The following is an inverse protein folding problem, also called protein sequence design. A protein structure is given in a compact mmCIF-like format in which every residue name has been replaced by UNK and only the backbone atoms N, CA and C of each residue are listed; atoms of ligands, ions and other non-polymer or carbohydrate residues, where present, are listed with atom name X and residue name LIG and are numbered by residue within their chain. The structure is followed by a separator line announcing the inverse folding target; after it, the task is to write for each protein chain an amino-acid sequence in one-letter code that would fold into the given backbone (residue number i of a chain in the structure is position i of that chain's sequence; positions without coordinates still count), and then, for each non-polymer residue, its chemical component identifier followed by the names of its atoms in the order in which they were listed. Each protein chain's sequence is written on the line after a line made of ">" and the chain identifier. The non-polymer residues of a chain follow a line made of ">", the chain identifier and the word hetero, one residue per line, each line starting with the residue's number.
data_IF_551253784904
#
_entry.id   IF_551253784904
#
_cell.length_a   1.000
_cell.length_b   1.000
_cell.length_c   1.000
_cell.angle_alpha   90.00
_cell.angle_beta   90.00
_cell.angle_gamma   90.00
#
_symmetry.space_group_name_H-M   'P 1'
#
loop_
_entity.id
_entity.type
_entity.pdbx_description
1 polymer ?
#
# COMPACT_ATOMS: atom_id res chain seq x y z
N UNK A 1 4.32 -18.71 8.57
CA UNK A 1 5.39 -18.05 8.69
C UNK A 1 5.74 -16.67 7.74
N UNK A 2 7.13 -15.92 7.70
CA UNK A 2 7.20 -14.89 6.99
C UNK A 2 8.59 -16.09 6.17
N UNK A 3 8.64 -14.95 5.18
CA UNK A 3 10.13 -15.70 4.48
C UNK A 3 11.30 -15.68 5.30
N UNK A 4 11.92 -16.71 5.03
CA UNK A 4 13.46 -16.94 5.88
C UNK A 4 14.24 -15.40 5.42
N UNK A 5 15.02 -14.93 6.45
CA UNK A 5 15.98 -13.74 6.44
C UNK A 5 17.00 -14.25 5.21
N UNK A 6 17.74 -12.99 4.28
CA UNK A 6 18.56 -13.46 2.99
C UNK A 6 19.76 -12.74 3.78
N UNK A 7 19.82 -12.07 4.82
CA UNK A 7 21.06 -11.56 5.66
C UNK A 7 21.35 -12.14 6.86
N UNK A 8 22.40 -12.34 7.59
CA UNK A 8 22.74 -12.48 8.38
C UNK A 8 22.85 -11.72 10.01
N UNK A 9 21.57 -11.11 10.17
CA UNK A 9 21.25 -10.02 10.92
C UNK A 9 22.31 -9.77 12.35
N UNK A 10 22.10 -10.81 13.47
CA UNK A 10 23.19 -11.11 14.57
C UNK A 10 24.12 -11.16 14.01
N UNK A 11 24.76 -11.20 12.94
CA UNK A 11 26.25 -11.31 12.55
C UNK A 11 26.40 -10.29 12.46
N UNK A 12 25.73 -9.38 11.75
CA UNK A 12 26.20 -7.90 11.07
C UNK A 12 26.23 -6.76 11.98
N UNK A 13 25.29 -6.92 13.22
CA UNK A 13 24.78 -6.05 14.02
C UNK A 13 25.68 -6.36 15.34
N UNK A 14 26.61 -7.41 15.34
CA UNK A 14 27.68 -7.92 16.41
C UNK A 14 28.56 -7.01 16.76
N UNK A 15 28.91 -6.64 17.73
CA UNK A 15 29.94 -5.63 18.22
C UNK A 15 31.78 -6.51 17.63
N UNK A 16 32.05 -5.32 16.92
CA UNK A 16 33.05 -5.73 16.07
C UNK A 16 34.56 -5.61 16.74
N UNK A 17 35.59 -6.06 16.64
CA UNK A 17 36.64 -6.87 17.55
C UNK A 17 37.72 -5.38 17.77
N UNK A 18 37.59 -4.70 19.13
CA UNK A 18 38.71 -3.76 18.97
C UNK A 18 38.20 -2.74 20.03
N UNK A 19 39.03 -1.70 19.86
CA UNK A 19 38.78 -0.57 20.92
C UNK A 19 37.59 0.18 21.35
N UNK A 20 36.91 0.22 19.79
CA UNK A 20 35.32 0.68 19.50
C UNK A 20 34.49 -0.49 19.43
N UNK A 21 33.60 -1.08 19.84
CA UNK A 21 32.50 -1.93 19.40
C UNK A 21 32.18 -1.79 17.98
N UNK A 22 32.08 -0.23 17.87
CA UNK A 22 31.30 0.15 16.70
C UNK A 22 32.28 -0.20 15.35
N UNK A 23 33.95 -0.06 15.83
CA UNK A 23 34.87 -0.34 14.58
C UNK A 23 35.24 1.34 14.06
N UNK A 24 35.30 1.89 13.30
CA UNK A 24 36.44 2.63 12.84
C UNK A 24 35.22 3.55 12.20
N UNK A 25 35.45 4.93 11.63
CA UNK A 25 35.07 5.10 10.85
C UNK A 25 35.27 5.19 9.55
N UNK A 26 34.83 4.94 8.50
CA UNK A 26 35.70 4.32 7.58
C UNK A 26 35.39 5.69 6.30
N UNK A 27 35.26 7.03 6.75
CA UNK A 27 35.79 8.01 5.74
C UNK A 27 37.09 8.67 6.44
N UNK A 28 37.42 8.73 7.26
CA UNK A 28 38.81 8.81 7.80
C UNK A 28 39.98 8.27 6.65
N UNK A 29 39.52 7.40 6.02
CA UNK A 29 40.48 6.80 4.89
C UNK A 29 40.29 7.32 3.72
N UNK A 30 40.69 8.55 3.13
CA UNK A 30 40.70 9.69 2.05
C UNK A 30 40.91 8.71 0.61
N UNK A 31 41.57 7.48 0.40
CA UNK A 31 42.03 6.61 -0.40
C UNK A 31 41.06 6.73 -1.16
N UNK A 32 40.66 7.18 -2.93
CA UNK A 32 39.87 6.53 -3.68
C UNK A 32 39.51 5.26 -3.52
N UNK A 33 40.24 4.26 -3.77
CA UNK A 33 40.35 2.66 -3.23
C UNK A 33 40.01 2.56 -1.68
N UNK A 34 39.34 3.39 -0.93
CA UNK A 34 38.77 2.98 0.17
C UNK A 34 37.47 2.26 0.05
N UNK A 35 37.34 1.45 0.74
CA UNK A 35 36.38 0.68 0.99
C UNK A 35 34.80 1.39 1.12
N UNK A 36 35.15 2.76 1.80
CA UNK A 36 33.67 3.81 1.60
C UNK A 36 33.34 4.45 0.54
N UNK A 37 34.48 5.01 -0.57
CA UNK A 37 34.95 5.48 -1.92
C UNK A 37 34.22 4.54 -2.47
N UNK A 38 34.33 2.92 -2.60
CA UNK A 38 34.12 2.02 -3.99
C UNK A 38 33.02 1.71 -3.51
N UNK A 39 32.18 1.54 -2.13
CA UNK A 39 30.80 1.38 -1.81
C UNK A 39 29.74 2.41 -2.19
N UNK A 40 30.51 3.47 -1.86
CA UNK A 40 29.42 4.77 -2.78
C UNK A 40 29.79 5.44 -4.28
N UNK A 41 31.21 4.53 -4.73
CA UNK A 41 30.99 4.60 -6.58
C UNK A 41 30.02 3.19 -6.93
N UNK A 42 29.82 2.43 -6.25
CA UNK A 42 28.85 1.32 -6.71
C UNK A 42 27.71 1.70 -6.71
N UNK A 43 27.45 1.90 -5.12
CA UNK A 43 25.62 2.79 -5.76
C UNK A 43 25.61 3.74 -6.51
N UNK A 44 26.34 4.70 -6.63
CA UNK A 44 25.71 5.97 -7.81
C UNK A 44 25.94 5.39 -8.62
N UNK A 45 26.70 4.56 -9.18
CA UNK A 45 26.92 3.59 -10.67
C UNK A 45 25.29 2.89 -10.69
N UNK A 46 24.60 2.26 -9.77
CA UNK A 46 24.24 1.07 -9.40
C UNK A 46 22.64 2.16 -10.24
N UNK A 47 22.16 3.14 -9.34
CA UNK A 47 21.92 4.42 -9.62
C UNK A 47 21.61 5.10 -11.06
N UNK A 48 22.81 5.44 -11.29
CA UNK A 48 23.00 6.24 -12.55
C UNK A 48 22.39 4.86 -14.01
N UNK A 49 22.68 3.33 -13.97
CA UNK A 49 21.85 2.47 -14.53
C UNK A 49 20.77 2.20 -14.79
N UNK A 50 19.96 2.71 -13.17
CA UNK A 50 18.63 2.42 -13.18
C UNK A 50 18.35 3.67 -13.78
N UNK A 51 18.59 4.74 -13.72
CA UNK A 51 17.94 6.34 -14.52
C UNK A 51 17.99 6.40 -16.08
N UNK A 52 19.06 5.71 -16.63
CA UNK A 52 19.46 5.52 -18.13
C UNK A 52 18.42 4.75 -18.39
N UNK A 53 18.47 3.18 -17.99
CA UNK A 53 17.30 2.33 -18.40
C UNK A 53 16.12 2.62 -18.78
N UNK A 54 15.82 3.99 -18.00
CA UNK A 54 14.56 4.41 -17.88
C UNK A 54 14.19 5.33 -19.49
N UNK A 55 15.42 5.25 -21.07
CA UNK A 55 15.27 6.10 -21.46
C UNK A 55 16.26 5.06 -22.84
N UNK A 56 16.57 4.11 -21.95
CA UNK A 56 17.72 3.37 -23.17
C UNK A 56 16.68 1.66 -22.69
N UNK A 57 16.98 1.16 -24.35
CA UNK A 57 16.49 -0.15 -24.17
C UNK A 57 17.58 -0.96 -23.99
N UNK A 58 18.19 -1.25 -22.79
CA UNK A 58 18.87 -1.99 -22.79
C UNK A 58 18.81 -3.40 -22.26
N UNK A 59 19.48 -4.67 -22.61
CA UNK A 59 19.70 -5.91 -22.17
C UNK A 59 20.40 -5.81 -20.80
N UNK A 60 20.88 -4.77 -20.11
CA UNK A 60 22.04 -4.36 -19.12
C UNK A 60 21.54 -4.86 -17.67
N UNK A 61 22.18 -6.49 -16.98
CA UNK A 61 21.99 -6.56 -15.66
C UNK A 61 21.78 -5.40 -15.15
N UNK A 62 20.43 -4.51 -14.74
CA UNK A 62 20.92 -3.49 -13.73
C UNK A 62 20.74 -4.08 -12.25
N UNK A 63 20.86 -5.57 -11.60
CA UNK A 63 20.77 -5.35 -10.33
C UNK A 63 22.64 -5.84 -9.82
N UNK A 64 23.24 -5.95 -11.04
CA UNK A 64 24.64 -6.48 -10.71
C UNK A 64 25.33 -5.27 -10.23
N UNK A 65 25.22 -4.30 -10.51
CA UNK A 65 25.95 -2.88 -9.60
C UNK A 65 25.32 -2.85 -8.22
N UNK A 66 23.91 -3.72 -7.68
CA UNK A 66 23.41 -2.97 -6.94
C UNK A 66 23.89 -4.85 -5.87
N UNK A 67 24.42 -5.79 -6.69
CA UNK A 67 25.04 -7.29 -5.60
C UNK A 67 26.65 -6.40 -4.84
N UNK A 68 27.02 -5.47 -6.20
CA UNK A 68 28.28 -4.97 -5.57
C UNK A 68 28.26 -3.96 -4.14
N UNK A 69 27.12 -3.10 -4.71
CA UNK A 69 27.03 -2.95 -2.86
C UNK A 69 26.41 -3.93 -2.02
N UNK A 70 25.87 -4.63 -2.41
CA UNK A 70 25.01 -5.47 -0.58
C UNK A 70 26.68 -5.66 -0.31
N UNK A 71 27.42 -6.84 -1.11
CA UNK A 71 28.77 -6.89 -0.91
C UNK A 71 29.77 -6.19 0.01
N UNK A 72 29.94 -4.88 -0.77
CA UNK A 72 30.59 -4.26 0.11
C UNK A 72 29.52 -3.49 1.42
N UNK A 73 28.50 -3.42 1.58
CA UNK A 73 28.12 -3.37 3.04
C UNK A 73 28.16 -4.48 4.26
N UNK A 74 28.09 -5.69 3.53
CA UNK A 74 28.32 -6.78 4.49
C UNK A 74 29.57 -6.70 4.86
N UNK A 75 30.67 -6.44 3.97
CA UNK A 75 32.10 -6.34 4.46
C UNK A 75 32.48 -5.44 5.38
N UNK A 76 32.16 -4.26 5.02
CA UNK A 76 31.74 -3.09 6.43
C UNK A 76 31.17 -3.18 7.53
N UNK A 77 30.37 -3.72 7.24
CA UNK A 77 29.55 -3.71 8.52
C UNK A 77 29.99 -5.39 9.63
N UNK A 78 30.12 -6.12 8.85
CA UNK A 78 30.32 -7.40 9.78
C UNK A 78 32.07 -7.12 10.56
N UNK A 79 32.97 -6.12 9.85
CA UNK A 79 34.51 -6.37 10.47
C UNK A 79 34.99 -4.73 10.55
N UNK A 80 34.37 -3.46 10.09
CA UNK A 80 35.23 -2.77 9.76
C UNK A 80 34.59 -1.71 10.43
N UNK A 81 33.04 -1.41 10.34
CA UNK A 81 32.29 -0.48 11.14
C UNK A 81 30.92 -0.45 11.02
N UNK A 82 30.53 -0.22 12.11
CA UNK A 82 28.78 -0.18 12.29
C UNK A 82 28.34 1.62 11.71
N UNK A 83 27.58 2.02 10.38
CA UNK A 83 27.56 2.88 9.50
C UNK A 83 26.32 2.79 9.25
N UNK A 84 25.03 3.88 9.85
CA UNK A 84 23.88 4.22 9.62
C UNK A 84 23.61 4.60 8.15
N UNK A 85 25.21 5.22 7.34
CA UNK A 85 24.99 5.48 5.77
C UNK A 85 25.36 4.24 5.09
N UNK A 86 26.02 3.12 5.40
CA UNK A 86 26.37 1.84 5.14
C UNK A 86 25.03 0.96 4.79
N UNK A 87 24.32 1.00 6.23
CA UNK A 87 23.15 -0.07 6.31
C UNK A 87 21.95 0.65 5.15
N UNK A 88 21.90 1.76 5.42
CA UNK A 88 20.91 2.58 4.43
C UNK A 88 21.40 2.32 3.05
N UNK A 89 22.24 2.20 2.53
CA UNK A 89 22.87 1.70 1.38
C UNK A 89 22.61 0.19 0.79
N UNK A 90 22.70 -0.35 1.87
CA UNK A 90 22.63 -1.80 2.24
C UNK A 90 21.17 -2.21 1.95
N UNK A 91 20.50 -1.71 2.56
CA UNK A 91 18.96 -1.41 2.58
C UNK A 91 18.31 -0.95 1.27
N UNK A 92 18.68 -0.53 0.21
CA UNK A 92 18.42 0.38 -0.55
C UNK A 92 18.65 -0.79 -1.89
N UNK A 93 20.06 -1.74 -1.85
CA UNK A 93 20.69 -3.19 -1.92
C UNK A 93 19.41 -4.47 -2.20
N UNK A 94 19.39 -4.21 -1.05
CA UNK A 94 18.40 -5.42 -0.61
C UNK A 94 17.20 -5.71 -0.75
N UNK A 95 16.11 -4.30 -0.80
CA UNK A 95 15.27 -4.29 -1.68
C UNK A 95 14.98 -4.93 -3.29
N UNK A 96 16.07 -4.38 -3.85
CA UNK A 96 16.31 -4.41 -5.46
C UNK A 96 16.15 -6.15 -5.52
N UNK A 97 17.46 -6.40 -5.08
CA UNK A 97 18.01 -7.79 -5.13
C UNK A 97 16.96 -8.68 -4.44
N UNK A 98 15.78 -8.72 -3.55
CA UNK A 98 15.04 -9.69 -2.77
C UNK A 98 13.67 -9.30 -2.14
N UNK A 99 13.43 -8.28 -2.96
CA UNK A 99 11.67 -7.51 -2.63
C UNK A 99 11.57 -7.16 -1.41
N UNK A 100 10.50 -7.66 -1.17
CA UNK A 100 10.45 -7.15 0.33
C UNK A 100 11.10 -7.66 1.65
N UNK A 101 11.28 -9.36 1.37
CA UNK A 101 12.43 -9.95 2.68
C UNK A 101 13.56 -8.79 2.56
N UNK A 102 14.26 -8.66 1.50
CA UNK A 102 15.45 -8.01 1.53
C UNK A 102 14.78 -6.19 2.85
N UNK A 103 14.38 -5.77 1.95
CA UNK A 103 13.47 -4.82 2.88
C UNK A 103 13.22 -4.95 4.25
N UNK A 104 12.62 -5.85 4.48
CA UNK A 104 12.39 -6.03 6.10
C UNK A 104 13.91 -6.46 7.10
N UNK A 105 14.79 -7.33 6.28
CA UNK A 105 15.82 -7.38 6.57
C UNK A 105 16.88 -6.30 6.86
N UNK A 106 16.70 -5.46 5.78
CA UNK A 106 17.41 -4.13 6.04
C UNK A 106 16.91 -3.51 7.04
N UNK A 107 15.59 -3.28 7.40
CA UNK A 107 15.23 -2.65 8.52
C UNK A 107 15.57 -3.29 9.93
N UNK A 108 15.58 -4.46 10.04
CA UNK A 108 15.54 -5.52 10.92
C UNK A 108 17.41 -4.95 11.55
N UNK A 109 18.13 -5.16 10.21
CA UNK A 109 19.26 -4.31 10.30
C UNK A 109 20.07 -3.39 11.32
N UNK A 110 18.99 -2.08 10.59
CA UNK A 110 19.21 -0.86 10.82
C UNK A 110 18.40 -0.60 12.64
N UNK A 111 17.37 -1.42 13.23
CA UNK A 111 16.71 -1.59 14.04
C UNK A 111 17.42 -1.75 15.32
N UNK A 112 18.32 -3.05 14.76
CA UNK A 112 19.35 -3.45 15.94
C UNK A 112 20.60 -3.07 16.12
N UNK A 113 20.95 -1.75 14.61
CA UNK A 113 22.20 -1.23 15.07
C UNK A 113 21.98 0.14 16.30
N UNK A 114 21.04 0.85 16.02
CA UNK A 114 19.98 1.50 16.44
C UNK A 114 20.19 1.62 18.16
N UNK A 115 19.53 0.03 18.03
CA UNK A 115 19.27 -0.28 19.49
C UNK A 115 20.50 -0.50 20.19
N UNK A 116 21.76 -1.37 19.75
CA UNK A 116 22.64 -2.00 20.19
C UNK A 116 23.77 -0.50 20.01
N UNK A 117 24.13 -0.25 19.53
CA UNK A 117 25.18 0.96 19.23
C UNK A 117 24.95 2.44 19.01
N UNK A 118 23.98 2.82 19.67
CA UNK A 118 23.72 4.34 19.13
C UNK A 118 25.13 5.72 19.51
N UNK A 119 25.51 5.21 20.69
CA UNK A 119 26.09 6.35 21.34
C UNK A 119 27.89 6.35 19.73
N UNK A 120 27.96 4.85 19.32
CA UNK A 120 29.16 4.84 18.98
C UNK A 120 28.99 4.48 17.65
N UNK A 121 27.62 4.42 17.10
CA UNK A 121 27.26 4.51 15.40
C UNK A 121 27.79 5.53 14.64
N UNK A 122 28.29 5.46 13.49
CA UNK A 122 28.59 6.21 12.55
C UNK A 122 27.19 6.81 11.45
N UNK A 123 27.29 7.94 11.21
CA UNK A 123 28.60 9.06 11.00
C UNK A 123 28.22 9.45 12.55
N UNK A 124 29.30 10.10 13.00
CA UNK A 124 29.49 10.92 14.03
C UNK A 124 28.83 12.11 14.16
N UNK A 125 28.11 13.13 15.15
CA UNK A 125 27.58 13.98 14.83
C UNK A 125 28.86 15.13 14.78
N UNK A 126 28.48 16.22 13.86
CA UNK A 126 29.11 16.99 13.52
C UNK A 126 28.98 18.46 13.91
N UNK A 127 28.71 19.63 13.19
CA UNK A 127 28.60 21.15 13.23
C UNK A 127 27.37 21.16 13.73
N UNK A 128 26.31 19.98 12.59
CA UNK A 128 25.13 20.43 12.28
C UNK A 128 24.13 19.07 13.17
N UNK A 129 24.93 18.85 14.26
CA UNK A 129 24.24 17.79 15.34
C UNK A 129 24.01 16.53 14.68
N UNK A 130 22.68 16.19 15.66
CA UNK A 130 22.50 14.95 15.13
C UNK A 130 21.92 14.87 13.72
N UNK A 131 21.47 15.74 12.82
CA UNK A 131 21.52 15.81 11.84
C UNK A 131 22.18 14.69 11.11
N UNK A 132 23.38 15.09 10.55
CA UNK A 132 24.37 14.47 9.83
C UNK A 132 24.26 13.05 10.57
N UNK A 133 24.53 12.24 11.25
CA UNK A 133 23.97 10.78 12.00
C UNK A 133 22.71 10.44 11.88
N UNK A 134 21.57 10.87 11.33
CA UNK A 134 20.49 10.61 10.76
C UNK A 134 19.80 10.94 9.19
N UNK A 135 20.93 11.73 8.69
CA UNK A 135 20.46 12.14 7.47
C UNK A 135 20.62 11.41 6.49
N UNK A 136 21.06 9.56 6.61
CA UNK A 136 21.50 8.87 5.52
C UNK A 136 19.64 7.87 5.52
N UNK A 137 18.66 8.31 6.34
CA UNK A 137 17.64 7.57 7.27
C UNK A 137 16.93 8.70 6.09
N UNK A 138 17.05 10.26 6.67
CA UNK A 138 16.16 11.03 5.99
C UNK A 138 16.10 10.83 4.62
N UNK A 139 17.35 10.32 3.98
CA UNK A 139 17.54 10.31 2.47
C UNK A 139 16.36 9.14 2.20
N UNK A 140 16.54 7.72 2.62
CA UNK A 140 15.67 6.70 2.68
C UNK A 140 13.92 7.46 2.13
N UNK A 141 13.88 8.26 3.42
CA UNK A 141 12.55 8.07 3.47
C UNK A 141 12.22 9.39 2.54
N UNK A 142 12.92 10.53 2.11
CA UNK A 142 12.59 11.57 1.90
C UNK A 142 12.07 13.01 2.92
N UNK A 143 12.51 14.05 2.68
CA UNK A 143 12.11 15.53 3.68
C UNK A 143 11.68 16.30 2.21
N UNK A 144 10.49 16.68 2.52
CA UNK A 144 9.39 17.52 1.34
C UNK A 144 9.39 16.89 -0.40
N UNK A 145 9.86 15.74 -0.45
CA UNK A 145 9.90 14.99 -1.52
C UNK A 145 10.23 13.52 -1.71
N UNK A 146 10.04 12.37 -2.62
CA UNK A 146 10.33 11.55 -2.42
C UNK A 146 11.94 10.72 -2.16
N UNK A 147 11.82 10.13 -1.20
CA UNK A 147 13.15 9.64 -0.60
C UNK A 147 13.80 8.23 -1.77
N UNK A 148 14.94 7.70 -1.27
CA UNK A 148 15.66 6.95 -2.01
C UNK A 148 14.84 4.94 -2.00
N UNK A 149 14.14 4.86 -1.31
CA UNK A 149 13.30 3.70 -1.03
C UNK A 149 11.91 3.93 -1.79
N UNK A 150 11.24 5.28 -2.14
CA UNK A 150 9.68 5.07 -2.27
C UNK A 150 9.77 4.50 -3.72
N UNK A 151 10.56 4.48 -4.56
CA UNK A 151 10.43 3.72 -6.17
C UNK A 151 10.80 2.59 -5.80
N UNK A 152 11.52 1.59 -5.43
CA UNK A 152 12.01 0.61 -5.03
C UNK A 152 10.93 -0.09 -4.75
N UNK A 153 10.10 0.02 -3.42
CA UNK A 153 9.27 -0.22 -2.69
C UNK A 153 8.05 -0.24 -3.75
N UNK A 154 7.97 0.34 -4.30
CA UNK A 154 6.72 0.47 -5.30
C UNK A 154 6.70 -0.66 -6.42
N UNK A 155 7.76 -0.71 -6.70
CA UNK A 155 8.69 -1.81 -7.78
C UNK A 155 9.13 -2.95 -7.38
N UNK A 156 8.54 -3.06 -6.17
CA UNK A 156 8.84 -4.75 -5.46
C UNK A 156 8.02 -5.43 -6.16
N UNK A 157 8.25 -6.30 -6.25
CA UNK A 157 6.66 -7.62 -6.28
C UNK A 157 6.14 -7.77 -5.36
N UNK A 158 4.72 -8.11 -5.58
CA UNK A 158 3.99 -8.57 -4.41
C UNK A 158 2.93 -10.04 -5.18
N UNK A 159 3.55 -10.34 -6.15
CA UNK A 159 3.06 -11.69 -6.79
C UNK A 159 4.31 -12.19 -6.48
N UNK A 160 4.17 -14.35 -6.93
CA UNK A 160 5.09 -15.05 -6.70
C UNK A 160 5.35 -14.73 -8.35
N UNK A 161 6.87 -15.29 -9.05
CA UNK A 161 6.86 -15.63 -10.32
C UNK A 161 5.81 -16.06 -10.86
N UNK A 162 5.49 -16.53 -11.80
CA UNK A 162 4.23 -16.72 -12.95
C UNK A 162 4.78 -16.31 -14.19
N UNK A 163 3.92 -16.85 -15.20
CA UNK A 163 3.92 -17.06 -16.61
C UNK A 163 3.66 -15.79 -17.76
N UNK A 164 3.89 -14.86 -16.55
CA UNK A 164 4.30 -13.20 -16.85
C UNK A 164 5.47 -12.65 -15.92
N UNK A 165 5.85 -13.19 -15.60
CA UNK A 165 6.93 -12.74 -14.61
C UNK A 165 5.71 -12.44 -12.80
N UNK A 166 7.15 -11.71 -12.31
CA UNK A 166 6.37 -11.72 -10.94
C UNK A 166 5.91 -9.67 -10.75
N UNK A 167 4.69 -9.70 -10.41
CA UNK A 167 4.50 -8.16 -10.57
C UNK A 167 4.42 -7.43 -9.13
N UNK A 168 4.82 -6.06 -9.56
CA UNK A 168 4.84 -5.42 -8.52
C UNK A 168 3.28 -4.38 -8.29
N UNK A 169 3.68 -3.83 -6.99
CA UNK A 169 2.78 -2.52 -6.46
C UNK A 169 2.11 -1.97 -7.32
N UNK A 170 3.29 -1.20 -8.09
CA UNK A 170 2.95 -0.21 -9.34
C UNK A 170 2.38 -0.73 -10.57
N UNK A 171 2.69 -1.87 -11.11
CA UNK A 171 2.35 -2.59 -12.52
C UNK A 171 0.67 -3.12 -11.49
N UNK A 172 0.19 -3.67 -10.49
CA UNK A 172 -0.97 -3.63 -10.19
C UNK A 172 -1.81 -2.40 -10.32
N UNK A 173 -1.28 -1.10 -9.32
CA UNK A 173 -2.38 -0.06 -10.15
C UNK A 173 -2.22 0.36 -11.37
N UNK A 174 -1.17 0.49 -12.54
CA UNK A 174 -1.05 0.77 -13.59
C UNK A 174 -2.29 0.10 -14.62
N UNK A 175 -2.20 -1.22 -13.97
CA UNK A 175 -3.29 -2.06 -14.74
C UNK A 175 -4.95 -2.00 -14.13
N UNK A 176 -5.27 -1.90 -12.99
CA UNK A 176 -6.40 -1.39 -12.22
C UNK A 176 -6.33 -0.11 -12.78
N UNK A 177 -5.83 1.10 -13.19
CA UNK A 177 -5.89 2.00 -13.42
C UNK A 177 -6.86 1.76 -14.93
N UNK A 178 -6.05 0.87 -15.50
CA UNK A 178 -6.45 0.89 -17.41
C UNK A 178 -7.76 -0.14 -17.37
N UNK A 179 -8.07 -0.83 -16.37
CA UNK A 179 -9.00 -1.87 -16.01
C UNK A 179 -10.45 -0.78 -15.89
N UNK A 180 -10.04 0.33 -15.67
CA UNK A 180 -11.40 1.45 -15.43
C UNK A 180 -11.32 2.23 -16.46
N UNK A 181 -10.59 2.26 -17.37
CA UNK A 181 -11.26 2.85 -18.51
C UNK A 181 -12.56 2.21 -19.02
N UNK A 182 -13.47 3.22 -19.65
CA UNK A 182 -14.83 3.09 -19.74
C UNK A 182 -15.25 2.53 -21.45
N UNK A 183 -13.90 3.10 -22.08
CA UNK A 183 -14.00 3.18 -23.62
C UNK A 183 -13.31 1.77 -23.77
N UNK A 184 -13.61 0.82 -24.51
CA UNK A 184 -13.10 -0.35 -24.74
C UNK A 184 -12.03 -0.32 -25.55
N UNK A 185 -11.45 0.44 -26.57
CA UNK A 185 -10.56 0.68 -27.91
C UNK A 185 -9.34 1.34 -26.97
N UNK A 186 -9.66 2.36 -25.92
CA UNK A 186 -8.69 3.05 -25.33
C UNK A 186 -7.95 2.26 -23.98
N UNK A 187 -9.23 1.58 -23.47
CA UNK A 187 -8.84 -0.19 -22.74
C UNK A 187 -7.51 -0.92 -23.50
N UNK A 188 -7.82 -1.79 -24.32
CA UNK A 188 -7.20 -2.22 -25.16
C UNK A 188 -6.08 -1.57 -25.66
N UNK A 189 -6.14 -0.65 -26.13
CA UNK A 189 -4.97 0.03 -26.36
C UNK A 189 -4.03 0.32 -25.44
N UNK A 190 -3.90 0.94 -23.56
CA UNK A 190 -3.37 1.34 -22.78
C UNK A 190 -2.98 -0.54 -22.43
N UNK A 191 -3.66 -1.71 -22.14
CA UNK A 191 -2.81 -2.99 -21.79
C UNK A 191 -2.18 -3.35 -22.64
N UNK A 192 -2.05 -3.07 -24.11
CA UNK A 192 -1.25 -3.30 -25.10
C UNK A 192 -0.02 -2.40 -24.66
N UNK A 193 -0.03 -1.17 -24.67
CA UNK A 193 1.02 -0.17 -24.08
C UNK A 193 1.47 -1.18 -22.85
N UNK A 194 0.75 -1.50 -22.17
CA UNK A 194 1.76 -1.68 -20.42
C UNK A 194 2.06 -3.41 -20.77
N UNK A 195 1.90 -3.88 -21.74
CA UNK A 195 2.26 -5.64 -22.37
C UNK A 195 1.78 -6.85 -21.16
N UNK A 196 0.89 -6.24 -20.18
CA UNK A 196 -0.26 -6.65 -19.30
C UNK A 196 -1.31 -5.81 -18.85
N UNK A 197 -2.60 -7.28 -18.45
CA UNK A 197 -3.74 -6.91 -17.79
C UNK A 197 -3.67 -6.80 -16.66
N UNK A 198 -5.18 -6.44 -15.65
CA UNK A 198 -5.14 -7.15 -14.41
C UNK A 198 -5.81 -8.45 -14.48
N UNK A 199 -6.04 -9.03 -15.66
CA UNK A 199 -6.14 -10.33 -15.68
C UNK A 199 -4.88 -11.45 -15.79
N UNK A 200 -4.25 -10.88 -16.13
CA UNK A 200 -2.43 -11.61 -15.53
C UNK A 200 -2.23 -11.49 -14.59
N UNK A 201 -2.43 -10.33 -13.54
CA UNK A 201 -1.53 -10.09 -12.91
C UNK A 201 -2.67 -11.26 -11.49
N UNK A 202 -4.01 -11.33 -11.75
CA UNK A 202 -5.15 -11.93 -11.03
C UNK A 202 -4.85 -13.98 -11.28
N UNK A 203 -4.28 -14.54 -12.38
CA UNK A 203 -3.94 -14.96 -12.90
C UNK A 203 -2.73 -15.46 -12.18
N UNK A 204 -1.39 -14.65 -11.64
CA UNK A 204 -0.61 -15.23 -11.24
C UNK A 204 -0.86 -15.07 -9.40
N UNK A 205 -1.69 -14.23 -9.00
CA UNK A 205 -2.52 -14.24 -7.61
C UNK A 205 -3.28 -15.34 -7.27
N UNK A 206 -3.79 -15.81 -8.05
CA UNK A 206 -4.93 -17.41 -7.95
C UNK A 206 -3.91 -18.09 -8.22
N UNK A 207 -2.55 -18.54 -8.72
CA UNK A 207 -1.61 -19.31 -8.57
C UNK A 207 -1.11 -19.70 -7.80
N UNK A 208 -0.91 -18.27 -6.54
CA UNK A 208 0.07 -18.64 -5.71
C UNK A 208 -0.99 -19.12 -4.48
N UNK A 209 -0.51 -20.33 -4.03
CA UNK A 209 -0.63 -21.14 -2.79
C UNK A 209 -0.76 -20.21 -1.21
N UNK A 210 -1.65 -20.29 -0.26
CA UNK A 210 -1.97 -19.88 0.79
C UNK A 210 -0.92 -19.14 1.54
N UNK A 211 0.29 -20.25 1.75
CA UNK A 211 1.19 -20.42 2.29
C UNK A 211 1.92 -19.22 2.37
N UNK A 212 2.18 -19.10 1.08
CA UNK A 212 2.90 -17.97 0.18
C UNK A 212 2.22 -16.43 0.39
N UNK A 213 0.77 -16.23 -0.09
CA UNK A 213 0.24 -15.15 0.63
C UNK A 213 0.76 -14.87 1.72
N UNK A 214 0.04 -15.83 2.50
CA UNK A 214 0.61 -15.78 4.25
C UNK A 214 1.70 -15.37 4.60
N UNK A 215 2.93 -15.43 4.46
CA UNK A 215 4.79 -15.11 4.47
C UNK A 215 4.73 -13.95 3.41
N UNK A 216 3.90 -13.45 2.21
CA UNK A 216 4.13 -12.61 1.65
C UNK A 216 3.81 -11.09 2.36
N UNK A 217 2.62 -11.49 3.39
CA UNK A 217 1.94 -10.16 4.26
C UNK A 217 2.81 -10.33 4.99
N UNK A 218 3.52 -11.35 5.87
CA UNK A 218 3.84 -11.55 7.07
C UNK A 218 5.22 -10.80 7.13
N UNK A 219 5.81 -11.21 5.99
CA UNK A 219 6.85 -10.10 5.48
C UNK A 219 6.80 -8.89 5.20
N UNK A 220 5.73 -8.05 5.04
CA UNK A 220 5.85 -6.57 4.90
C UNK A 220 4.98 -6.32 6.31
N UNK A 221 4.12 -6.91 6.90
CA UNK A 221 4.20 -6.66 8.50
C UNK A 221 5.23 -6.40 9.04
N UNK A 222 6.32 -7.45 9.63
CA UNK A 222 7.50 -7.61 10.15
C UNK A 222 8.23 -6.25 9.43
N UNK A 223 8.67 -5.93 8.03
CA UNK A 223 9.33 -4.63 7.85
C UNK A 223 8.78 -3.49 7.98
N UNK A 224 7.33 -3.02 8.37
CA UNK A 224 6.75 -1.96 8.68
C UNK A 224 6.96 -2.19 10.40
N UNK A 225 6.82 -3.40 10.83
CA UNK A 225 7.34 -3.53 12.72
C UNK A 225 8.87 -2.49 13.40
N UNK A 226 9.33 -3.54 12.09
CA UNK A 226 10.97 -2.87 12.20
C UNK A 226 11.25 -1.55 11.79
N UNK A 227 10.54 -0.61 10.71
CA UNK A 227 10.66 0.44 10.54
C UNK A 227 10.01 1.17 11.57
N UNK A 228 8.97 1.07 12.05
CA UNK A 228 8.43 1.70 12.87
C UNK A 228 9.05 1.36 14.38
N UNK A 229 9.80 0.84 14.66
CA UNK A 229 10.61 0.15 15.85
C UNK A 229 11.87 1.05 15.90
N UNK A 230 12.33 1.42 15.33
CA UNK A 230 13.84 2.16 15.06
C UNK A 230 13.54 3.73 14.77
N UNK A 231 12.51 3.76 13.85
CA UNK A 231 11.84 5.52 14.26
C UNK A 231 11.67 5.80 15.53
N UNK A 232 11.06 4.85 16.60
CA UNK A 232 10.78 5.05 17.61
C UNK A 232 11.66 5.61 18.56
N UNK A 233 12.42 4.56 18.37
CA UNK A 233 13.99 4.85 19.13
C UNK A 233 14.72 5.90 18.90
N UNK A 234 14.90 6.05 17.27
CA UNK A 234 15.69 7.54 16.98
C UNK A 234 14.73 8.47 17.62
N UNK A 235 13.52 8.96 18.04
CA UNK A 235 12.57 9.74 18.02
C UNK A 235 13.22 9.95 19.93
N UNK A 236 13.28 9.00 20.61
CA UNK A 236 14.21 9.17 21.78
C UNK A 236 14.83 9.61 22.04
N UNK A 237 16.13 9.29 20.89
CA UNK A 237 17.62 9.87 20.88
C UNK A 237 17.53 11.29 20.46
N UNK A 238 16.81 11.51 19.26
CA UNK A 238 17.18 12.78 18.67
C UNK A 238 15.76 13.54 18.91
N UNK A 239 14.60 13.49 19.36
CA UNK A 239 14.03 14.43 19.83
C UNK A 239 13.42 15.15 18.80
N UNK A 240 13.57 16.22 18.16
CA UNK A 240 13.24 17.34 16.97
C UNK A 240 13.93 16.68 15.85
N UNK A 241 14.86 16.36 15.67
CA UNK A 241 16.08 16.22 14.76
C UNK A 241 15.76 15.02 14.28
N UNK A 242 15.13 14.06 14.54
CA UNK A 242 14.83 13.33 14.14
C UNK A 242 14.36 12.78 13.05
N UNK A 243 14.64 11.78 11.92
CA UNK A 243 14.15 11.69 10.02
C UNK A 243 12.93 11.97 10.19
N UNK A 244 12.02 12.19 9.43
CA UNK A 244 11.00 12.02 8.84
C UNK A 244 10.56 10.48 7.92
N UNK A 245 9.39 10.01 8.44
CA UNK A 245 9.32 8.61 8.29
C UNK A 245 7.79 7.96 7.75
N UNK A 246 7.22 9.34 7.61
CA UNK A 246 5.98 9.05 7.02
C UNK A 246 5.47 8.66 5.33
N UNK A 247 6.23 8.94 4.56
CA UNK A 247 6.48 8.65 3.04
C UNK A 247 6.49 7.36 3.16
N UNK A 248 7.42 6.66 3.61
CA UNK A 248 7.73 5.02 3.78
C UNK A 248 6.47 4.34 4.25
N UNK A 249 6.39 4.82 5.28
CA UNK A 249 5.01 4.25 7.08
C UNK A 249 4.04 4.12 5.78
N UNK A 250 3.55 5.47 5.00
CA UNK A 250 1.99 5.42 4.41
C UNK A 250 2.27 4.61 2.79
N UNK A 251 3.42 4.57 2.50
CA UNK A 251 3.50 3.69 1.32
C UNK A 251 3.50 2.14 1.64
N UNK A 252 3.88 1.53 2.44
CA UNK A 252 3.93 0.73 3.35
C UNK A 252 2.65 -0.01 3.54
N UNK A 253 1.90 0.56 4.23
CA UNK A 253 0.64 0.35 4.72
C UNK A 253 -0.52 0.53 3.56
N UNK A 254 -0.44 0.92 2.64
CA UNK A 254 -0.87 1.08 0.94
C UNK A 254 -0.38 -0.28 0.38
N UNK A 255 1.03 -0.76 0.62
CA UNK A 255 1.39 -1.94 0.16
C UNK A 255 0.12 -3.13 0.56
N UNK A 256 0.17 -2.82 2.23
CA UNK A 256 0.07 -3.96 2.53
C UNK A 256 -1.26 -4.38 2.54
N UNK A 257 -1.88 -3.00 2.56
CA UNK A 257 -3.86 -3.38 2.31
C UNK A 257 -4.07 -3.60 0.76
N UNK A 258 -3.00 -3.65 0.09
CA UNK A 258 -3.32 -4.09 -1.39
C UNK A 258 -2.90 -5.83 -1.25
N UNK A 259 -2.21 -5.95 -0.91
CA UNK A 259 -1.47 -7.24 -0.86
C UNK A 259 -2.47 -8.47 -0.22
N UNK A 260 -3.26 -7.96 1.31
CA UNK A 260 -4.18 -8.69 1.95
C UNK A 260 -5.37 -8.54 0.88
N UNK A 261 -5.94 -7.84 0.50
CA UNK A 261 -7.20 -7.47 -0.51
C UNK A 261 -6.81 -8.67 -1.95
N UNK A 262 -5.99 -8.27 -2.31
CA UNK A 262 -5.53 -9.60 -3.71
C UNK A 262 -5.50 -10.84 -3.37
N UNK A 263 -4.74 -11.23 -1.97
CA UNK A 263 -4.88 -12.96 -1.62
C UNK A 263 -6.08 -13.32 -0.52
N UNK A 264 -6.86 -12.47 -0.23
CA UNK A 264 -7.98 -12.48 0.46
C UNK A 264 -8.76 -14.25 0.53
N UNK A 265 -8.62 -14.23 -0.56
CA UNK A 265 -9.11 -15.76 -1.05
C UNK A 265 -8.08 -16.75 -0.20
N UNK A 266 -7.10 -16.76 -0.87
CA UNK A 266 -5.73 -17.85 -0.18
C UNK A 266 -5.94 -17.21 1.25
N UNK A 267 -5.84 -16.16 1.34
CA UNK A 267 -5.77 -16.24 3.22
C UNK A 267 -6.72 -16.85 4.10
N UNK A 268 -8.03 -16.43 3.92
CA UNK A 268 -9.40 -17.13 3.90
C UNK A 268 -9.29 -18.49 3.89
N UNK A 269 -8.72 -19.15 2.47
CA UNK A 269 -9.36 -20.66 2.84
C UNK A 269 -7.71 -21.32 3.26
N UNK A 270 -6.73 -20.88 3.67
CA UNK A 270 -6.09 -21.29 4.85
C UNK A 270 -5.77 -21.32 5.95
N UNK A 271 -6.82 -20.11 6.22
CA UNK A 271 -7.49 -19.80 7.87
C UNK A 271 -8.15 -20.94 8.31
N UNK A 272 -9.38 -21.24 7.09
CA UNK A 272 -10.49 -22.56 7.26
C UNK A 272 -9.49 -23.69 7.40
N UNK A 273 -8.68 -24.13 6.71
CA UNK A 273 -7.78 -25.27 7.05
C UNK A 273 -6.73 -25.53 8.14
N UNK A 274 -6.81 -24.42 8.62
CA UNK A 274 -5.98 -24.53 9.93
C UNK A 274 -7.00 -24.55 10.90
N UNK A 275 -8.15 -23.84 10.88
CA UNK A 275 -9.07 -23.88 11.68
C UNK A 275 -9.14 -25.35 12.41
N UNK A 276 -9.17 -25.69 14.33
CA UNK A 276 -9.58 -26.79 15.02
C UNK A 276 -10.58 -27.45 14.12
N UNK A 277 -10.50 -28.35 14.14
CA UNK A 277 -11.70 -29.04 13.67
C UNK A 277 -12.78 -29.27 15.42
N UNK A 278 -13.71 -28.77 15.18
CA UNK A 278 -14.84 -28.80 16.40
C UNK A 278 -15.09 -30.36 16.15
N UNK A 279 -14.88 -30.84 17.20
CA UNK A 279 -15.07 -32.20 17.34
C UNK A 279 -16.97 -32.54 17.47
N UNK A 280 -17.48 -32.51 16.73
CA UNK A 280 -19.20 -32.56 16.79
C UNK A 280 -19.27 -34.09 17.17
N UNK A 281 -19.13 -34.14 18.58
CA UNK A 281 -20.25 -34.86 19.80
C UNK A 281 -21.07 -35.00 19.55
N UNK A 282 -22.05 -35.48 19.08
CA UNK A 282 -23.17 -35.45 19.88
C UNK A 282 -23.60 -36.43 20.32
N UNK A 283 -23.51 -36.27 21.75
CA UNK A 283 -24.35 -37.14 22.74
C UNK A 283 -25.63 -36.24 23.33
N UNK A 284 -26.61 -37.16 23.20
CA UNK A 284 -27.85 -36.58 23.35
C UNK A 284 -27.96 -36.97 24.89
N UNK A 285 -28.34 -35.96 25.83
CA UNK A 285 -28.62 -36.61 27.11
C UNK A 285 -29.96 -35.36 27.85
N UNK A 286 -31.14 -35.48 27.97
CA UNK A 286 -32.02 -34.68 28.31
C UNK A 286 -31.72 -34.92 29.88
N UNK A 287 -31.64 -33.34 30.23
CA UNK A 287 -31.46 -33.02 32.24
C UNK A 287 -31.74 -31.57 32.48
N UNK A 288 -32.59 -31.03 32.67
CA UNK A 288 -32.75 -30.22 33.72
C UNK A 288 -31.83 -29.53 34.84
N UNK A 289 -32.15 -28.09 35.55
CA UNK A 289 -31.69 -27.37 36.64
C UNK A 289 -30.36 -26.54 36.05
N UNK A 290 -30.80 -25.30 36.24
CA UNK A 290 -30.40 -23.90 37.42
C UNK A 290 -29.42 -23.78 37.73
N UNK A 291 -29.41 -22.04 37.42
CA UNK A 291 -28.32 -21.14 37.99
C UNK A 291 -26.76 -20.27 37.38
N UNK A 292 -27.22 -19.47 37.10
CA UNK A 292 -26.10 -18.64 37.55
C UNK A 292 -24.72 -18.92 37.51
N UNK A 293 -24.36 -18.37 36.28
CA UNK A 293 -23.53 -16.92 36.50
C UNK A 293 -23.53 -16.12 35.11
N UNK A 294 -23.56 -14.46 35.62
CA UNK A 294 -23.88 -13.92 34.39
C UNK A 294 -22.35 -13.68 33.86
N UNK A 295 -22.48 -13.76 32.75
CA UNK A 295 -21.30 -13.50 31.68
C UNK A 295 -22.44 -12.11 30.97
N UNK A 296 -21.57 -11.06 30.77
CA UNK A 296 -22.35 -10.27 30.08
C UNK A 296 -21.84 -10.22 28.35
N UNK A 297 -23.00 -10.41 28.02
CA UNK A 297 -22.65 -10.31 26.48
C UNK A 297 -22.77 -9.57 26.44
N UNK A 298 -21.83 -8.55 25.17
CA UNK A 298 -21.66 -7.38 24.15
C UNK A 298 -22.68 -7.61 23.35
N UNK A 299 -23.83 -6.71 22.85
CA UNK A 299 -24.33 -6.74 21.61
C UNK A 299 -23.48 -7.03 20.50
N UNK A 300 -24.63 -8.87 20.11
CA UNK A 300 -23.64 -9.29 18.82
C UNK A 300 -23.51 -8.05 17.44
N UNK A 301 -22.38 -8.08 17.22
CA UNK A 301 -21.94 -7.26 15.78
C UNK A 301 -22.62 -8.32 14.80
N UNK A 302 -23.53 -7.48 13.51
CA UNK A 302 -23.53 -7.95 12.63
C UNK A 302 -22.56 -8.98 11.61
N UNK A 303 -22.53 -10.02 11.61
CA UNK A 303 -21.30 -11.19 11.04
C UNK A 303 -21.77 -10.50 9.29
N UNK A 304 -21.63 -9.56 8.93
CA UNK A 304 -22.06 -9.56 7.09
C UNK A 304 -21.15 -7.82 6.90
N UNK A 305 -21.10 -8.17 5.33
CA UNK A 305 -20.49 -6.71 4.88
C UNK A 305 -21.94 -5.95 4.84
N UNK A 306 -21.13 -4.34 5.53
CA UNK A 306 -22.32 -3.24 5.31
C UNK A 306 -22.87 -3.15 3.83
N UNK A 307 -24.52 -3.52 4.13
CA UNK A 307 -25.11 -3.42 2.78
C UNK A 307 -26.00 -2.38 2.16
N UNK A 308 -26.13 -1.19 3.19
CA UNK A 308 -26.74 -0.38 3.17
C UNK A 308 -25.96 0.84 4.13
N UNK A 309 -25.99 1.94 3.54
CA UNK A 309 -25.97 3.24 4.35
C UNK A 309 -26.53 3.76 5.76
N UNK A 310 -27.71 3.16 6.10
CA UNK A 310 -28.35 3.11 7.21
C UNK A 310 -27.66 1.57 8.03
N UNK A 311 -27.36 0.60 7.59
CA UNK A 311 -26.18 0.10 8.60
C UNK A 311 -25.11 0.17 8.70
N UNK A 312 -24.70 0.58 7.84
CA UNK A 312 -23.46 1.79 8.14
C UNK A 312 -23.06 2.92 9.37
N UNK A 313 -24.48 3.51 9.43
CA UNK A 313 -24.54 4.31 10.75
C UNK A 313 -24.86 3.59 11.94
N UNK A 314 -26.20 2.54 11.92
CA UNK A 314 -26.33 2.08 13.10
C UNK A 314 -24.60 1.50 13.69
N UNK A 315 -24.09 0.71 13.03
CA UNK A 315 -22.66 0.38 13.19
C UNK A 315 -21.59 1.43 14.02
N UNK A 316 -21.57 3.07 13.22
CA UNK A 316 -21.14 3.93 13.80
C UNK A 316 -21.82 4.17 15.06
N UNK A 317 -23.35 4.51 15.39
CA UNK A 317 -24.29 4.42 16.62
C UNK A 317 -23.31 3.61 17.81
N UNK A 318 -23.58 1.98 17.36
CA UNK A 318 -22.40 1.42 18.32
C UNK A 318 -21.32 1.71 18.88
N UNK A 319 -20.56 2.28 18.13
CA UNK A 319 -18.93 2.17 18.72
C UNK A 319 -19.57 3.99 19.30
N UNK A 320 -19.61 4.73 18.87
CA UNK A 320 -20.22 5.97 19.48
C UNK A 320 -21.11 5.51 21.44
N UNK A 321 -21.85 4.63 21.22
CA UNK A 321 -21.98 3.86 22.96
C UNK A 321 -21.11 3.19 23.38
N UNK A 322 -20.46 2.57 22.52
CA UNK A 322 -19.11 1.98 23.31
C UNK A 322 -18.37 3.22 24.24
N UNK A 323 -18.00 3.89 23.00
CA UNK A 323 -16.46 5.13 23.62
C UNK A 323 -17.44 5.79 24.76
N UNK A 324 -19.03 6.26 24.59
CA UNK A 324 -19.47 6.93 25.36
C UNK A 324 -19.52 5.93 26.91
N UNK A 325 -19.63 4.50 27.17
CA UNK A 325 -19.53 3.95 28.40
C UNK A 325 -18.11 3.48 28.63
N UNK A 326 -17.55 3.39 28.21
CA UNK A 326 -15.83 3.17 28.29
C UNK A 326 -14.58 3.97 28.34
N UNK A 327 -14.99 5.06 27.36
CA UNK A 327 -14.01 6.24 27.42
C UNK A 327 -14.65 7.73 27.76
N UNK A 328 -15.30 8.00 28.38
CA UNK A 328 -16.27 8.87 28.50
C UNK A 328 -15.26 10.56 28.09
N UNK A 329 -14.61 10.67 28.70
CA UNK A 329 -13.59 11.90 28.47
C UNK A 329 -12.70 11.89 26.96
N UNK A 330 -12.79 10.95 26.03
CA UNK A 330 -12.53 11.24 24.88
C UNK A 330 -13.22 11.94 23.98
N UNK A 331 -12.91 12.69 22.79
CA UNK A 331 -13.90 13.27 21.90
C UNK A 331 -13.86 12.45 20.68
N UNK A 332 -13.90 10.71 20.72
CA UNK A 332 -14.27 10.16 19.85
C UNK A 332 -15.53 10.05 19.67
N UNK A 333 -16.44 9.86 21.22
CA UNK A 333 -18.19 9.30 21.29
C UNK A 333 -19.06 10.70 20.35
N UNK A 334 -18.43 12.10 21.00
CA UNK A 334 -19.38 13.22 20.40
C UNK A 334 -18.96 13.29 18.93
N UNK A 335 -17.87 13.55 18.58
CA UNK A 335 -17.30 12.94 17.15
C UNK A 335 -18.03 11.88 16.03
N UNK A 336 -18.36 11.00 16.48
CA UNK A 336 -18.83 9.58 15.94
C UNK A 336 -20.63 10.37 15.62
N UNK A 337 -20.97 10.48 16.99
CA UNK A 337 -22.47 11.07 17.13
C UNK A 337 -22.23 12.37 16.35
N UNK A 338 -21.89 13.24 16.47
CA UNK A 338 -22.02 14.40 15.08
C UNK A 338 -21.27 14.03 13.43
N UNK A 339 -21.02 12.54 12.94
CA UNK A 339 -21.05 11.74 11.69
C UNK A 339 -21.78 11.52 11.46
N UNK A 340 -22.73 10.88 12.49
CA UNK A 340 -24.37 10.08 11.93
C UNK A 340 -24.81 11.16 12.24
N UNK A 341 -25.08 12.15 12.39
CA UNK A 341 -26.18 13.12 12.26
C UNK A 341 -25.51 13.92 10.91
N UNK A 342 -24.46 14.21 10.35
CA UNK A 342 -24.10 14.54 9.00
C UNK A 342 -24.50 13.54 8.11
N UNK A 343 -24.63 12.47 8.51
CA UNK A 343 -24.85 10.73 7.71
C UNK A 343 -26.45 10.62 7.83
N UNK A 344 -26.98 11.55 8.28
CA UNK A 344 -29.05 12.09 7.94
C UNK A 344 -29.24 13.45 7.47
N UNK A 345 -28.50 14.21 7.58
CA UNK A 345 -28.69 15.11 6.81
C UNK A 345 -28.51 14.90 5.41
N UNK A 346 -29.72 15.78 4.92
CA UNK A 346 -29.98 16.57 3.05
C UNK A 346 -28.51 17.01 2.55
N UNK A 347 -27.93 16.95 1.76
CA UNK A 347 -26.95 17.95 1.37
C UNK A 347 -27.21 19.52 1.47
N UNK A 348 -27.98 20.23 1.46
CA UNK A 348 -28.71 21.42 1.82
C UNK A 348 -28.27 21.88 3.30
N UNK A 349 -28.84 20.60 4.32
CA UNK A 349 -28.84 21.08 5.47
C UNK A 349 -27.36 20.80 6.10
N UNK A 350 -26.67 19.92 5.39
CA UNK A 350 -25.38 19.56 6.03
C UNK A 350 -24.25 20.89 5.00
N UNK A 351 -24.78 21.50 3.95
CA UNK A 351 -23.78 22.33 3.38
C UNK A 351 -23.92 23.55 3.98
N UNK A 352 -25.74 24.41 4.78
CA UNK A 352 -26.26 25.13 5.84
C UNK A 352 -24.61 24.90 7.49
N UNK A 353 -24.71 23.62 7.61
CA UNK A 353 -23.82 23.57 8.78
C UNK A 353 -21.76 23.34 8.67
N UNK A 354 -21.75 23.42 7.43
CA UNK A 354 -20.68 23.20 6.94
C UNK A 354 -19.80 24.73 7.37
N UNK A 355 -20.56 25.54 6.12
CA UNK A 355 -20.32 26.80 5.77
C UNK A 355 -21.37 27.96 6.59
N UNK A 356 -20.45 28.17 7.75
CA UNK A 356 -20.79 29.43 8.56
C UNK A 356 -21.09 30.21 7.65
N UNK A 357 -20.56 30.97 6.99
CA UNK A 357 -21.00 32.48 6.17
C UNK A 357 -21.73 32.57 5.42
N UNK A 358 -22.35 33.55 4.87
CA UNK A 358 -23.71 33.52 3.49
C UNK A 358 -23.16 33.73 2.47
N UNK A 359 -21.91 34.16 2.28
CA UNK A 359 -21.16 34.85 0.88
C UNK A 359 -21.03 32.95 0.81
N UNK A 360 -19.94 32.44 1.36
CA UNK A 360 -19.66 30.83 0.86
C UNK A 360 -21.01 30.15 0.47
N UNK A 361 -22.27 30.23 1.39
CA UNK A 361 -22.85 29.75 0.92
C UNK A 361 -23.86 30.36 -0.25
N UNK A 362 -23.43 31.69 -0.67
CA UNK A 362 -24.19 32.01 -1.81
C UNK A 362 -23.16 31.65 -3.58
N UNK A 363 -22.17 31.68 -3.06
CA UNK A 363 -21.00 30.94 -4.31
C UNK A 363 -21.03 29.81 -4.45
N UNK A 364 -21.67 28.55 -3.10
CA UNK A 364 -21.65 27.76 -3.59
C UNK A 364 -23.06 27.00 -4.49
N UNK A 365 -24.10 27.20 -3.72
CA UNK A 365 -25.45 27.30 -4.35
C UNK A 365 -25.57 28.00 -6.18
N UNK A 366 -24.16 28.85 -6.58
CA UNK A 366 -24.50 29.61 -7.33
C UNK A 366 -23.59 28.47 -8.57
N UNK A 367 -22.44 27.63 -8.07
CA UNK A 367 -21.58 26.78 -8.57
C UNK A 367 -22.16 25.65 -8.61
N UNK A 368 -23.29 24.77 -7.97
CA UNK A 368 -23.71 23.69 -7.41
C UNK A 368 -25.36 23.89 -8.15
N UNK A 369 -26.09 24.83 -7.95
CA UNK A 369 -27.29 24.92 -8.24
C UNK A 369 -28.17 24.66 -6.98
N UNK A 370 -27.62 23.75 -6.00
CA UNK A 370 -28.24 23.46 -4.62
C UNK A 370 -28.67 24.73 -3.83
N UNK A 371 -30.20 24.45 -3.53
CA UNK A 371 -30.28 25.92 -3.01
C UNK A 371 -30.25 25.33 -1.23
N UNK A 372 -29.64 26.58 -0.66
CA UNK A 372 -29.02 26.45 0.47
C UNK A 372 -30.55 27.22 1.92
N UNK A 373 -31.33 27.64 1.20
CA UNK A 373 -32.16 28.79 1.85
C UNK A 373 -33.71 27.71 2.08
N UNK A 374 -33.46 26.16 2.26
CA UNK A 374 -34.42 25.31 2.90
C UNK A 374 -35.37 25.31 2.32
N UNK A 375 -35.56 25.34 0.96
CA UNK A 375 -36.39 25.49 0.15
C UNK A 375 -36.76 24.07 -0.85
N UNK A 376 -35.22 22.99 -0.43
CA UNK A 376 -35.07 22.22 -1.28
C UNK A 376 -35.07 21.03 -0.21
N UNK A 377 -36.45 20.48 -0.19
CA UNK A 377 -37.13 19.13 1.22
C UNK A 377 -37.25 18.26 0.46
N UNK A 378 -36.22 18.06 -0.37
CA UNK A 378 -36.12 16.20 -0.79
C UNK A 378 -34.95 15.04 -0.02
N UNK A 379 -35.95 15.03 0.89
CA UNK A 379 -35.02 13.51 1.43
C UNK A 379 -34.68 12.45 0.64
N UNK A 380 -33.99 11.98 0.75
CA UNK A 380 -33.19 10.90 -0.07
C UNK A 380 -34.08 9.87 0.54
N UNK A 381 -34.79 9.51 -0.36
CA UNK A 381 -35.33 8.10 -0.08
C UNK A 381 -35.22 7.21 -0.72
N UNK A 382 -34.11 6.10 -0.61
CA UNK A 382 -33.28 5.12 -0.94
C UNK A 382 -34.57 4.02 -2.13
N UNK A 383 -34.14 3.87 -3.26
CA UNK A 383 -35.22 3.03 -3.77
C UNK A 383 -35.50 1.64 -3.18
N UNK A 384 -36.38 1.04 -2.88
CA UNK A 384 -36.52 0.39 -2.68
C UNK A 384 -36.00 -1.25 -2.87
N UNK A 385 -35.44 -2.25 -1.85
CA UNK A 385 -34.71 -2.88 -2.62
C UNK A 385 -34.99 -3.62 -3.65
N UNK A 386 -34.40 -4.02 -4.76
CA UNK A 386 -34.85 -4.88 -5.97
C UNK A 386 -35.54 -6.25 -5.27
N UNK A 387 -36.71 -6.83 -4.87
CA UNK A 387 -36.95 -8.20 -4.82
C UNK A 387 -36.44 -9.21 -5.84
N UNK A 388 -35.84 -10.15 -5.08
CA UNK A 388 -35.25 -11.32 -6.05
C UNK A 388 -36.40 -11.73 -7.17
N UNK A 389 -35.72 -12.27 -8.40
CA UNK A 389 -36.83 -12.50 -9.69
C UNK A 389 -37.15 -13.53 -9.24
N UNK A 390 -38.08 -13.94 -8.98
CA UNK A 390 -38.75 -15.27 -9.19
C UNK A 390 -38.37 -15.78 -10.39
N UNK A 391 -38.14 -17.29 -10.52
CA UNK A 391 -38.26 -17.77 -12.08
C UNK A 391 -39.68 -17.93 -12.22
N UNK A 392 -39.74 -17.64 -14.03
CA UNK A 392 -40.79 -17.83 -14.80
C UNK A 392 -40.52 -19.06 -15.40
N UNK A 393 -41.47 -19.92 -15.73
CA UNK A 393 -41.19 -21.49 -16.76
C UNK A 393 -40.89 -21.05 -18.12
N UNK A 394 -40.41 -21.77 -18.80
CA UNK A 394 -40.09 -21.62 -20.29
C UNK A 394 -41.19 -22.14 -21.23
N UNK A 395 -41.53 -21.24 -22.18
CA UNK A 395 -42.38 -21.70 -23.18
C UNK A 395 -41.68 -21.21 -24.28
N UNK A 396 -41.90 -22.57 -25.14
CA UNK A 396 -41.86 -22.74 -26.52
C UNK A 396 -42.08 -21.77 -28.19
N UNK A 397 -42.10 -22.38 -28.94
CA UNK A 397 -41.78 -21.15 -30.16
C UNK A 397 -43.00 -21.43 -30.99
N UNK A 398 -43.29 -20.48 -31.18
CA UNK A 398 -44.54 -19.86 -32.90
C UNK A 398 -43.99 -19.28 -33.58
N UNK A 399 -44.19 -19.88 -35.09
CA UNK A 399 -43.38 -18.88 -36.63
C UNK A 399 -44.05 -18.16 -36.97
N UNK A 400 -43.06 -17.69 -38.08
CA UNK A 400 -43.35 -17.07 -39.57
C UNK A 400 -44.49 -15.96 -39.65
N UNK A 401 -44.14 -15.15 -40.05
CA UNK A 401 -44.40 -14.57 -41.86
C UNK A 401 -43.95 -12.86 -41.57
N UNK A 402 -43.55 -13.18 -43.08
CA UNK A 402 -42.41 -12.25 -44.17
C UNK A 402 -43.45 -11.26 -44.53
N UNK A 403 -42.40 -10.27 -45.49
CA UNK A 403 -43.02 -9.36 -46.10
C UNK A 403 -43.63 -8.31 -45.77
N UNK A 404 -43.10 -6.73 -46.30
CA UNK A 404 -42.18 -6.59 -47.69
C UNK A 404 -41.40 -5.22 -47.67
N UNK A 405 -40.70 -5.31 -48.48
CA UNK A 405 -40.06 -3.74 -48.98
C UNK A 405 -40.94 -3.22 -49.69
N UNK A 406 -40.97 -1.54 -50.10
CA UNK A 406 -39.36 -1.23 -50.71
C UNK A 406 -38.80 0.76 -50.73
N UNK A 407 -37.87 0.19 -51.24
CA UNK A 407 -37.07 1.54 -51.86
C UNK A 407 -37.40 3.21 -51.61
N UNK A 408 -36.31 4.30 -52.01
CA UNK A 408 -35.50 4.52 -52.84
C UNK A 408 -35.02 5.81 -52.42
N UNK A 409 -34.46 6.34 -53.04
CA UNK A 409 -33.45 7.26 -53.61
C UNK A 409 -32.85 7.84 -52.18
N UNK A 410 -31.15 8.53 -52.60
CA UNK A 410 -30.69 8.54 -53.54
C UNK A 410 -29.41 9.98 -53.79
N UNK A 411 -28.12 10.11 -54.08
CA UNK A 411 -27.80 10.76 -54.18
C UNK A 411 -26.62 11.66 -53.24
N UNK A 412 -25.42 11.50 -53.47
CA UNK A 412 -24.27 12.06 -54.06
C UNK A 412 -23.38 13.18 -53.44
N UNK A 413 -22.00 12.65 -53.24
CA UNK A 413 -20.82 13.05 -53.57
C UNK A 413 -19.78 13.76 -53.03
N UNK A 414 -18.87 13.12 -53.08
CA UNK A 414 -17.27 14.01 -52.27
C UNK A 414 -17.13 15.42 -53.61
N UNK A 415 -15.98 16.20 -53.20
CA UNK A 415 -14.90 16.17 -53.18
C UNK A 415 -13.82 16.45 -52.20
N UNK A 416 -12.43 15.88 -52.27
CA UNK A 416 -11.19 16.31 -51.82
C UNK A 416 -10.97 17.22 -53.19
N UNK A 417 -10.47 17.94 -53.28
CA UNK A 417 -8.08 17.63 -53.37
C UNK A 417 -7.35 18.71 -52.46
N UNK A 418 -6.33 17.91 -52.35
CA UNK A 418 -5.16 19.00 -52.83
C UNK A 418 -4.26 19.68 -51.38
N UNK A 419 -3.46 19.18 -50.89
CA UNK A 419 -1.67 19.49 -51.02
C UNK A 419 -1.27 20.74 -51.55
N UNK A 420 -0.05 20.73 -50.54
CA UNK A 420 1.06 21.78 -51.25
C UNK A 420 0.79 23.42 -49.74
N UNK A 421 2.56 23.73 -49.76
CA UNK A 421 3.49 23.35 -49.99
C UNK A 421 4.49 23.48 -48.17
N UNK A 422 5.53 23.13 -48.29
CA UNK A 422 6.65 23.63 -48.00
C UNK A 422 7.36 25.08 -47.67
N UNK A 423 7.98 25.06 -46.34
CA UNK A 423 8.92 26.12 -46.13
C UNK A 423 9.13 26.43 -44.98
N UNK A 424 10.41 25.66 -43.86
CA UNK A 424 11.87 26.10 -44.06
C UNK A 424 11.92 26.98 -42.60
N UNK A 425 12.53 26.88 -41.98
CA UNK A 425 13.49 27.00 -41.01
C UNK A 425 13.82 26.62 -39.56
#
# INVERSE_FOLDING_TARGET
>A
MAFPNVIQIDELAAAIDGEKSTGADIREDRSPTSDYYTIKDARNSARAAERSALFDDTDADLLAPWRDVAKSAEKILSGQSKDLEVAAWYTEALIRLNGFVGLRDGFALIDRLVEDHWEGLYPEPDEDGLETKVAPLTGLNGDGGDGTLMLPIRSAAITPEGDYGAFSFFQHQQARDADRIADDDAKAARIESLGYSLGDIDACVNGAGGEWAQNQVETIEEAIAHYKSFNETLRGHCGNDAPPFTNISALLDEVLRTTRFIYKAQLDALAAQNAPAETSDAADDTGDTSAAAAAVAGPAMPAGPVASREDALKLLEQAAKYFRTYEPHTPLAPGLERLIGWGRMTVSELMTELLPDDQSRAVYSQLTGVRLDGSDTQRYVAPPAAAPAASAPAAEPAAESAESAPADAGWSEEPKPKAEAEVGW
#
